data_IF_066309309155
#
_entry.id   IF_066309309155
#
_cell.length_a   1.000
_cell.length_b   1.000
_cell.length_c   1.000
_cell.angle_alpha   90.00
_cell.angle_beta   90.00
_cell.angle_gamma   90.00
#
_symmetry.space_group_name_H-M   'P 1'
#
loop_
_entity.id
_entity.type
_entity.pdbx_description
1 polymer ?
#
# COMPACT_ATOMS: atom_id res chain seq x y z
N UNK A 1 -88.72 -11.48 0.55
CA UNK A 1 -87.36 -10.78 1.09
C UNK A 1 -85.74 -10.86 0.82
N UNK A 2 -85.83 -10.27 -0.28
CA UNK A 2 -83.89 -10.01 -0.16
C UNK A 2 -82.72 -10.97 0.13
N UNK A 3 -81.62 -11.15 -0.64
CA UNK A 3 -80.63 -11.79 -0.73
C UNK A 3 -80.16 -12.99 -0.35
N UNK A 4 -78.75 -13.89 -0.99
CA UNK A 4 -77.98 -13.76 -1.68
C UNK A 4 -77.18 -14.76 -1.99
N UNK A 5 -76.84 -15.11 -3.13
CA UNK A 5 -75.44 -16.36 -3.32
C UNK A 5 -74.36 -16.14 -2.68
N UNK A 6 -73.88 -17.21 -2.15
CA UNK A 6 -72.29 -16.97 -2.28
C UNK A 6 -71.93 -18.71 -2.74
N UNK A 7 -71.35 -18.62 -3.93
CA UNK A 7 -70.61 -20.51 -3.92
C UNK A 7 -69.65 -20.67 -2.86
N UNK A 8 -68.66 -21.83 -2.46
CA UNK A 8 -67.58 -21.63 -1.67
C UNK A 8 -66.85 -23.19 -2.56
N UNK A 9 -66.22 -22.85 -3.62
CA UNK A 9 -65.35 -23.78 -4.39
C UNK A 9 -63.82 -23.38 -3.79
N UNK A 10 -63.64 -24.39 -2.70
CA UNK A 10 -62.26 -24.37 -2.47
C UNK A 10 -61.30 -24.84 -3.26
N UNK A 11 -60.66 -23.76 -3.79
CA UNK A 11 -59.19 -24.26 -4.70
C UNK A 11 -58.13 -24.24 -4.06
N UNK A 12 -57.41 -25.35 -2.92
CA UNK A 12 -56.30 -25.89 -3.12
C UNK A 12 -55.07 -25.23 -3.94
N UNK A 13 -54.50 -24.10 -3.97
CA UNK A 13 -53.26 -23.99 -4.80
C UNK A 13 -51.90 -24.21 -4.05
N UNK A 14 -51.58 -24.92 -4.54
CA UNK A 14 -50.49 -25.67 -3.52
C UNK A 14 -49.48 -24.71 -4.28
N UNK A 15 -48.61 -23.87 -3.44
CA UNK A 15 -47.31 -23.03 -4.11
C UNK A 15 -46.25 -23.33 -3.92
N UNK A 16 -45.41 -24.15 -5.24
CA UNK A 16 -44.41 -24.57 -5.16
C UNK A 16 -43.67 -23.36 -4.97
N UNK A 17 -42.79 -22.58 -4.01
CA UNK A 17 -41.66 -21.85 -3.57
C UNK A 17 -40.02 -22.23 -4.09
N UNK A 18 -40.00 -21.74 -5.48
CA UNK A 18 -38.95 -22.20 -6.19
C UNK A 18 -37.98 -20.67 -5.07
N UNK A 19 -36.91 -21.41 -4.37
CA UNK A 19 -36.11 -20.92 -4.13
C UNK A 19 -35.05 -20.90 -4.97
N UNK A 20 -35.13 -19.54 -5.80
CA UNK A 20 -34.14 -19.12 -6.74
C UNK A 20 -32.41 -19.14 -6.00
N UNK A 21 -31.71 -19.85 -6.26
CA UNK A 21 -30.31 -19.93 -5.39
C UNK A 21 -29.60 -19.34 -6.96
N UNK A 22 -29.59 -17.79 -6.89
CA UNK A 22 -28.83 -17.12 -7.23
C UNK A 22 -27.26 -17.84 -7.03
N UNK A 23 -26.65 -18.06 -7.72
CA UNK A 23 -25.11 -18.50 -7.72
C UNK A 23 -24.64 -17.09 -7.28
N UNK A 24 -24.05 -16.86 -6.12
CA UNK A 24 -23.33 -15.98 -5.64
C UNK A 24 -22.23 -15.78 -6.73
N UNK A 25 -22.19 -15.05 -7.85
CA UNK A 25 -20.89 -14.93 -8.91
C UNK A 25 -19.30 -14.61 -8.00
N UNK A 26 -18.63 -15.60 -8.10
CA UNK A 26 -17.44 -15.41 -7.70
C UNK A 26 -16.94 -14.48 -8.22
N UNK A 27 -15.93 -13.58 -7.20
CA UNK A 27 -15.39 -12.91 -7.36
C UNK A 27 -14.20 -13.05 -8.55
N UNK A 28 -13.67 -12.22 -9.42
CA UNK A 28 -13.00 -12.49 -10.36
C UNK A 28 -11.79 -11.51 -10.33
N UNK A 29 -10.64 -11.94 -9.45
CA UNK A 29 -9.62 -11.38 -9.64
C UNK A 29 -8.50 -11.68 -10.62
N UNK A 30 -7.80 -10.34 -11.26
CA UNK A 30 -7.19 -10.37 -12.59
C UNK A 30 -5.66 -9.64 -12.38
N UNK A 31 -4.75 -9.64 -12.51
CA UNK A 31 -3.53 -9.17 -12.99
C UNK A 31 -3.30 -8.42 -14.62
N UNK A 32 -2.80 -7.20 -14.75
CA UNK A 32 -2.98 -6.94 -16.33
C UNK A 32 -2.03 -6.10 -16.34
N UNK A 33 -1.02 -6.35 -17.43
CA UNK A 33 0.33 -5.45 -17.47
C UNK A 33 -0.02 -4.88 -18.56
N UNK A 34 0.31 -3.66 -18.46
CA UNK A 34 -0.15 -2.51 -19.10
C UNK A 34 1.04 -1.31 -19.50
N UNK A 35 0.74 -0.16 -20.47
CA UNK A 35 1.25 0.97 -20.68
C UNK A 35 0.46 1.94 -19.20
N UNK A 36 1.26 2.96 -18.49
CA UNK A 36 0.56 3.21 -17.31
C UNK A 36 -0.11 4.38 -17.56
N UNK A 37 -1.72 4.64 -17.46
CA UNK A 37 -2.54 5.24 -18.20
C UNK A 37 -2.62 6.13 -17.36
N UNK A 38 -1.83 6.71 -16.24
CA UNK A 38 -2.11 7.83 -15.09
C UNK A 38 -0.69 8.32 -15.38
N UNK A 39 -0.49 7.75 -16.08
CA UNK A 39 1.51 8.90 -16.21
C UNK A 39 2.43 8.05 -17.04
N UNK A 40 4.01 8.34 -17.07
CA UNK A 40 4.73 7.87 -18.07
C UNK A 40 5.09 6.05 -17.20
N UNK A 41 5.60 5.37 -18.22
CA UNK A 41 5.98 3.96 -17.66
C UNK A 41 5.05 2.59 -18.27
N UNK A 42 5.20 2.11 -17.31
CA UNK A 42 4.38 0.98 -17.36
C UNK A 42 3.77 0.97 -15.56
N UNK A 43 2.58 -0.13 -16.41
CA UNK A 43 1.43 -0.79 -14.64
C UNK A 43 1.27 -2.09 -14.57
N UNK A 44 1.16 -2.71 -12.97
CA UNK A 44 0.63 -3.79 -13.56
C UNK A 44 -0.93 -3.52 -12.18
N UNK A 45 -2.14 -3.63 -13.30
CA UNK A 45 -3.10 -3.71 -12.36
C UNK A 45 -3.11 -4.88 -11.43
N UNK A 46 -3.99 -4.59 -10.55
CA UNK A 46 -4.75 -5.78 -9.95
C UNK A 46 -6.39 -5.39 -10.07
N UNK A 47 -7.15 -5.78 -10.48
CA UNK A 47 -8.82 -5.96 -10.63
C UNK A 47 -9.56 -6.71 -9.75
N UNK A 48 -10.70 -6.40 -9.65
CA UNK A 48 -11.59 -7.43 -8.65
C UNK A 48 -12.87 -7.05 -9.19
N UNK A 49 -13.35 -7.90 -9.75
CA UNK A 49 -14.63 -8.27 -10.41
C UNK A 49 -14.80 -6.57 -11.69
N UNK A 50 -13.62 -6.56 -12.39
CA UNK A 50 -13.48 -6.01 -13.23
C UNK A 50 -13.25 -4.31 -13.40
N UNK A 51 -12.42 -3.92 -11.89
CA UNK A 51 -12.69 -2.53 -11.36
C UNK A 51 -10.93 -2.81 -10.48
N UNK A 52 -10.44 -1.74 -11.21
CA UNK A 52 -8.79 -1.77 -10.39
C UNK A 52 -9.04 -1.60 -8.89
N UNK A 53 -8.31 -2.32 -8.07
CA UNK A 53 -7.75 -2.38 -6.63
C UNK A 53 -6.75 -1.81 -6.31
N UNK A 54 -5.47 -1.85 -6.97
CA UNK A 54 -4.44 -1.57 -6.85
C UNK A 54 -3.47 -1.51 -8.50
N UNK A 55 -2.49 -0.62 -8.49
CA UNK A 55 -1.63 -0.83 -9.45
C UNK A 55 -0.30 -0.72 -8.81
N UNK A 56 0.87 -1.60 -9.57
CA UNK A 56 1.83 -1.45 -9.57
C UNK A 56 2.55 -0.21 -10.61
N UNK A 57 3.40 0.85 -10.33
CA UNK A 57 3.54 1.37 -11.12
C UNK A 57 5.23 1.76 -11.65
N UNK A 58 6.30 1.33 -13.10
CA UNK A 58 7.66 1.69 -12.94
C UNK A 58 7.40 1.54 -14.03
N UNK A 59 8.74 1.87 -14.41
CA UNK A 59 9.62 1.82 -16.01
C UNK A 59 9.37 3.84 -16.13
N UNK A 60 9.90 3.51 -17.40
CA UNK A 60 10.06 5.05 -17.53
C UNK A 60 9.60 6.12 -17.57
N UNK A 61 10.73 7.32 -16.43
CA UNK A 61 10.10 8.84 -15.87
C UNK A 61 10.01 8.18 -14.12
N UNK A 62 9.95 6.70 -13.87
CA UNK A 62 9.79 6.11 -12.62
C UNK A 62 11.39 6.27 -11.72
N UNK A 63 11.29 6.66 -10.41
CA UNK A 63 12.81 6.43 -9.99
C UNK A 63 12.65 5.15 -9.21
N UNK A 64 11.74 4.54 -9.23
CA UNK A 64 11.12 3.84 -8.04
C UNK A 64 10.17 2.91 -8.42
N UNK A 65 9.82 1.62 -8.68
CA UNK A 65 8.06 0.86 -8.83
C UNK A 65 7.52 0.97 -7.21
N UNK A 66 6.16 1.42 -7.06
CA UNK A 66 5.58 2.22 -5.83
C UNK A 66 3.70 1.28 -6.49
N UNK A 67 3.21 1.11 -5.50
CA UNK A 67 2.01 0.65 -5.51
C UNK A 67 1.12 1.33 -5.12
N UNK A 68 -0.24 1.89 -6.22
CA UNK A 68 -1.31 2.66 -6.22
C UNK A 68 -1.73 1.71 -5.81
N UNK A 69 -3.25 2.66 -5.01
CA UNK A 69 -4.17 2.07 -4.22
C UNK A 69 -5.14 2.69 -5.06
N UNK A 70 -6.74 2.37 -5.45
CA UNK A 70 -8.00 2.56 -5.51
C UNK A 70 -9.00 2.19 -4.44
N UNK A 71 -9.49 3.60 -4.29
CA UNK A 71 -10.82 3.56 -3.64
C UNK A 71 -12.07 2.66 -4.45
N UNK A 72 -13.39 2.70 -3.58
CA UNK A 72 -14.83 2.11 -4.14
C UNK A 72 -15.35 2.85 -5.04
N UNK A 73 -15.15 4.39 -5.73
CA UNK A 73 -15.69 4.87 -6.31
C UNK A 73 -14.51 4.68 -7.58
N UNK A 74 -13.29 3.97 -7.55
CA UNK A 74 -12.13 4.38 -8.85
C UNK A 74 -11.17 5.11 -8.89
N UNK A 75 -11.66 6.31 -7.68
CA UNK A 75 -10.65 7.59 -7.39
C UNK A 75 -9.28 6.77 -6.72
N UNK A 76 -8.43 7.50 -7.19
CA UNK A 76 -6.74 7.05 -6.68
C UNK A 76 -6.51 7.66 -5.01
N UNK A 77 -6.48 6.62 -4.48
CA UNK A 77 -6.16 7.06 -2.47
C UNK A 77 -4.60 7.53 -2.44
N UNK A 78 -3.66 7.15 -3.21
CA UNK A 78 -2.11 7.42 -3.13
C UNK A 78 -1.36 8.14 -3.84
N UNK A 79 -0.22 9.04 -3.69
CA UNK A 79 -0.22 9.74 -4.85
C UNK A 79 0.53 9.54 -5.92
N UNK A 80 0.29 9.54 -7.07
CA UNK A 80 0.72 9.40 -8.43
C UNK A 80 1.93 9.89 -8.62
N UNK A 81 2.63 11.05 -7.89
CA UNK A 81 4.04 11.34 -8.00
C UNK A 81 4.17 12.03 -9.25
N UNK A 82 3.58 11.53 -10.29
CA UNK A 82 3.63 12.20 -12.01
C UNK A 82 2.12 12.47 -12.35
N UNK A 83 2.12 13.58 -13.46
CA UNK A 83 1.01 13.63 -14.18
C UNK A 83 1.17 12.76 -15.42
N UNK A 84 0.03 12.45 -16.75
CA UNK A 84 0.28 11.98 -17.82
C UNK A 84 1.57 12.98 -18.66
N UNK A 85 1.50 14.20 -18.64
CA UNK A 85 2.98 15.08 -19.00
C UNK A 85 3.99 14.25 -18.54
N UNK A 86 4.03 13.89 -17.89
CA UNK A 86 5.06 12.85 -17.39
C UNK A 86 6.14 14.51 -15.89
N UNK A 87 5.08 15.61 -15.59
CA UNK A 87 5.54 16.41 -14.87
C UNK A 87 4.91 16.02 -13.45
N UNK A 88 5.82 17.03 -12.45
CA UNK A 88 5.18 16.63 -10.92
C UNK A 88 3.91 16.94 -10.63
N UNK A 89 3.02 16.13 -10.38
CA UNK A 89 1.64 15.75 -9.62
C UNK A 89 1.76 16.30 -8.05
N UNK A 90 1.09 18.08 -7.97
CA UNK A 90 1.23 18.00 -6.96
C UNK A 90 2.41 18.71 -6.12
N UNK A 91 1.81 18.81 -4.60
CA UNK A 91 3.03 19.05 -3.76
C UNK A 91 3.20 17.37 -3.59
N UNK A 92 5.48 17.71 -2.77
CA UNK A 92 5.84 16.07 -2.56
C UNK A 92 5.91 15.13 -3.69
N UNK A 93 5.93 15.04 -4.71
CA UNK A 93 5.51 14.50 -5.43
C UNK A 93 6.84 12.96 -5.84
N UNK A 94 7.98 13.08 -4.91
CA UNK A 94 8.76 12.24 -4.78
C UNK A 94 8.14 11.14 -3.69
N UNK A 95 7.66 11.50 -2.94
CA UNK A 95 6.79 10.36 -2.36
C UNK A 95 5.70 9.98 -2.76
N UNK A 96 5.44 8.20 -3.38
CA UNK A 96 4.11 7.76 -4.33
C UNK A 96 3.66 6.87 -3.62
N UNK A 97 2.82 6.46 -3.71
CA UNK A 97 2.07 5.22 -3.77
C UNK A 97 2.61 4.45 -2.03
N UNK A 98 2.53 2.97 -2.33
CA UNK A 98 3.19 2.69 -1.23
C UNK A 98 4.63 1.78 -1.96
N UNK A 99 5.41 2.22 -1.38
CA UNK A 99 7.20 1.56 -1.68
C UNK A 99 8.35 1.39 -0.89
N UNK A 100 9.56 1.34 -1.22
CA UNK A 100 10.21 0.75 -0.56
C UNK A 100 11.54 1.67 -0.65
N UNK A 101 12.75 2.62 -0.52
CA UNK A 101 13.39 3.04 -0.73
C UNK A 101 14.37 3.58 0.09
N UNK A 102 15.77 4.22 -0.50
CA UNK A 102 16.72 4.63 0.46
C UNK A 102 17.62 6.14 -0.27
N UNK A 103 17.72 7.05 0.51
CA UNK A 103 18.37 8.34 -0.50
C UNK A 103 19.95 8.34 -0.34
N UNK A 104 20.38 7.64 0.60
CA UNK A 104 22.13 7.63 0.97
C UNK A 104 22.76 5.86 1.11
N UNK A 105 22.59 5.56 0.01
CA UNK A 105 23.27 4.68 -0.21
C UNK A 105 24.88 4.43 -0.79
N UNK A 106 25.69 3.30 -0.19
CA UNK A 106 26.98 3.39 -0.40
C UNK A 106 27.64 2.34 -0.50
N UNK A 107 28.40 1.73 -1.57
CA UNK A 107 29.02 0.84 -1.66
C UNK A 107 30.67 0.65 -2.42
N UNK A 108 31.27 -0.18 -2.72
CA UNK A 108 32.56 0.34 -3.21
C UNK A 108 32.45 0.90 -4.33
N UNK A 109 31.05 1.12 -5.42
CA UNK A 109 31.06 1.34 -6.60
C UNK A 109 30.02 3.39 -6.38
N UNK A 110 30.35 3.63 -5.14
CA UNK A 110 30.22 5.22 -5.16
C UNK A 110 28.95 5.01 -4.06
N UNK A 111 28.39 6.36 -4.30
CA UNK A 111 27.42 6.70 -3.23
C UNK A 111 25.93 7.41 -4.17
N UNK A 112 25.02 6.75 -4.18
CA UNK A 112 23.89 6.99 -4.76
C UNK A 112 22.69 7.22 -3.90
N UNK A 113 21.44 7.99 -4.78
CA UNK A 113 20.11 8.40 -3.93
C UNK A 113 19.58 7.51 -5.08
N UNK A 114 18.72 6.39 -4.09
CA UNK A 114 17.56 6.01 -5.02
C UNK A 114 16.42 6.26 -4.74
N UNK A 115 16.37 7.40 -4.21
CA UNK A 115 14.68 8.24 -3.72
C UNK A 115 14.77 9.19 -4.67
N UNK A 116 15.25 10.04 -4.97
CA UNK A 116 14.97 11.51 -6.01
C UNK A 116 15.65 10.75 -7.01
N UNK A 117 14.63 11.37 -8.12
CA UNK A 117 14.45 11.60 -9.54
C UNK A 117 15.95 12.65 -9.82
N UNK A 118 17.38 12.14 -9.93
CA UNK A 118 17.56 13.25 -10.51
C UNK A 118 19.36 13.25 -8.82
N UNK A 119 18.95 12.51 -8.26
CA UNK A 119 19.95 12.49 -6.88
C UNK A 119 21.03 12.19 -7.12
N UNK A 120 22.30 12.44 -5.95
CA UNK A 120 23.53 11.84 -6.51
C UNK A 120 24.16 10.68 -6.76
N UNK A 121 24.77 10.41 -7.58
CA UNK A 121 25.09 9.12 -8.49
C UNK A 121 24.15 8.64 -9.12
N UNK A 122 23.01 8.90 -9.26
CA UNK A 122 21.86 8.72 -10.34
C UNK A 122 21.08 7.14 -10.10
N UNK A 123 21.38 6.38 -9.05
CA UNK A 123 20.69 5.01 -8.94
C UNK A 123 19.36 4.96 -9.53
N UNK A 124 19.62 3.67 -10.00
CA UNK A 124 18.29 3.03 -11.01
C UNK A 124 18.10 1.79 -10.66
N UNK A 125 16.66 1.24 -10.94
CA UNK A 125 16.10 -0.34 -11.03
C UNK A 125 15.89 -0.59 -12.67
N UNK A 126 15.87 -2.17 -12.25
CA UNK A 126 15.25 -2.82 -12.88
C UNK A 126 14.46 -3.76 -12.75
N UNK A 127 13.07 -3.74 -13.22
CA UNK A 127 12.14 -4.64 -13.05
C UNK A 127 12.49 -6.33 -14.29
N UNK A 128 12.95 -7.12 -13.85
CA UNK A 128 13.64 -8.13 -14.83
C UNK A 128 12.68 -9.16 -15.28
N UNK A 129 11.64 -9.97 -14.10
CA UNK A 129 10.58 -10.22 -14.38
C UNK A 129 9.53 -9.86 -13.62
N UNK A 130 7.86 -10.17 -13.97
CA UNK A 130 6.61 -11.01 -13.10
C UNK A 130 6.77 -12.49 -13.05
N UNK A 131 5.88 -12.61 -12.16
CA UNK A 131 5.84 -13.92 -11.51
C UNK A 131 3.82 -13.99 -11.09
N UNK A 132 3.19 -12.96 -11.57
CA UNK A 132 1.96 -12.54 -11.10
C UNK A 132 0.90 -13.71 -10.78
N UNK A 133 0.14 -13.71 -9.97
CA UNK A 133 -0.57 -15.27 -9.67
C UNK A 133 -2.10 -14.72 -9.41
N UNK A 134 -2.88 -15.52 -9.12
CA UNK A 134 -4.71 -14.70 -8.51
C UNK A 134 -5.10 -16.29 -7.87
N UNK A 135 -5.98 -16.33 -7.18
CA UNK A 135 -6.72 -17.23 -6.38
C UNK A 135 -8.21 -16.52 -6.23
N UNK A 136 -8.94 -17.42 -5.91
CA UNK A 136 -9.88 -16.90 -5.81
C UNK A 136 -10.38 -15.55 -4.86
N UNK A 137 -9.61 -15.32 -4.04
CA UNK A 137 -9.71 -14.43 -2.81
C UNK A 137 -8.45 -13.05 -2.80
N UNK A 138 -7.94 -13.53 -3.98
CA UNK A 138 -6.69 -12.40 -3.96
C UNK A 138 -5.86 -12.39 -5.37
N UNK A 139 -4.95 -11.36 -5.18
CA UNK A 139 -4.14 -11.65 -6.94
C UNK A 139 -3.19 -11.37 -6.06
N UNK A 140 -1.97 -11.28 -6.60
CA UNK A 140 -0.02 -10.86 -6.32
C UNK A 140 0.42 -10.63 -7.02
N UNK A 141 0.96 -9.24 -7.06
CA UNK A 141 2.13 -8.95 -8.41
C UNK A 141 3.53 -9.46 -7.24
N UNK A 142 4.28 -10.24 -8.11
CA UNK A 142 5.62 -10.57 -7.81
C UNK A 142 6.82 -10.04 -8.91
N UNK A 143 7.25 -9.04 -8.37
CA UNK A 143 8.51 -8.40 -9.31
C UNK A 143 9.89 -8.72 -8.96
N UNK A 144 10.10 -9.18 -9.61
CA UNK A 144 11.78 -9.25 -9.91
C UNK A 144 12.92 -7.98 -9.74
N UNK A 145 13.54 -7.23 -9.11
CA UNK A 145 14.09 -6.23 -8.87
C UNK A 145 15.63 -6.10 -9.08
N UNK A 146 16.28 -5.57 -9.60
CA UNK A 146 17.46 -4.98 -9.68
C UNK A 146 17.64 -3.59 -9.39
N UNK A 147 18.06 -3.26 -8.31
CA UNK A 147 18.57 -2.45 -8.06
C UNK A 147 20.18 -1.77 -8.35
N UNK A 148 20.45 -0.74 -9.06
CA UNK A 148 21.78 -0.43 -9.89
C UNK A 148 22.53 0.78 -9.58
N UNK A 149 24.10 0.42 -9.78
CA UNK A 149 24.52 1.54 -9.70
C UNK A 149 24.65 2.21 -11.09
N UNK A 150 25.31 3.66 -11.31
CA UNK A 150 25.66 3.44 -12.57
C UNK A 150 26.75 3.35 -12.79
N UNK A 151 27.80 3.34 -12.01
CA UNK A 151 29.54 2.55 -11.97
C UNK A 151 29.20 1.02 -12.23
N UNK A 152 30.08 0.52 -13.19
CA UNK A 152 30.71 -1.37 -12.84
C UNK A 152 31.64 -1.67 -11.95
N UNK A 153 31.68 -2.51 -11.27
CA UNK A 153 32.78 -3.74 -10.77
C UNK A 153 33.39 -4.21 -12.10
N UNK A 154 34.95 -4.30 -11.76
CA UNK A 154 36.06 -4.85 -12.64
C UNK A 154 35.44 -6.08 -13.84
N UNK A 155 34.34 -7.00 -13.26
CA UNK A 155 33.76 -7.98 -13.54
C UNK A 155 32.48 -7.45 -14.60
N UNK A 156 32.16 -6.25 -14.67
CA UNK A 156 31.27 -5.07 -15.32
C UNK A 156 29.75 -5.37 -14.85
N UNK A 157 29.56 -5.63 -13.60
CA UNK A 157 28.50 -5.76 -12.84
C UNK A 157 27.96 -4.43 -11.84
N UNK A 158 26.72 -4.02 -11.75
CA UNK A 158 26.79 -2.59 -11.30
C UNK A 158 25.29 -3.16 -10.20
N UNK A 159 24.87 -4.18 -10.07
CA UNK A 159 23.95 -4.47 -9.14
C UNK A 159 24.38 -4.35 -7.63
N UNK A 160 23.54 -4.02 -6.81
CA UNK A 160 23.65 -3.29 -5.82
C UNK A 160 23.18 -4.18 -4.64
N UNK A 161 21.15 -4.56 -5.43
CA UNK A 161 20.76 -5.39 -3.97
C UNK A 161 19.50 -6.14 -5.69
N UNK A 162 20.02 -7.47 -5.15
CA UNK A 162 18.30 -7.93 -6.10
C UNK A 162 17.37 -8.26 -4.93
N UNK A 163 15.83 -8.42 -5.08
CA UNK A 163 14.66 -8.01 -4.89
C UNK A 163 13.77 -8.93 -5.23
N UNK A 164 12.91 -9.73 -4.69
CA UNK A 164 11.64 -10.42 -5.14
C UNK A 164 11.24 -9.36 -3.99
N UNK A 165 9.88 -8.72 -4.77
CA UNK A 165 8.45 -7.47 -4.26
C UNK A 165 7.23 -8.70 -4.64
N UNK A 166 6.91 -8.73 -3.39
CA UNK A 166 5.43 -8.80 -3.30
C UNK A 166 4.37 -8.63 -3.06
N UNK A 167 3.45 -8.31 -3.70
CA UNK A 167 2.55 -7.49 -3.24
C UNK A 167 1.21 -8.12 -3.15
N UNK A 168 0.54 -8.98 -2.47
CA UNK A 168 -0.90 -9.64 -2.25
C UNK A 168 -2.02 -9.11 -1.77
N UNK A 169 -2.48 -8.58 -2.47
CA UNK A 169 -4.11 -7.63 -3.04
C UNK A 169 -4.86 -8.40 -2.07
N UNK A 170 -6.01 -8.75 -1.16
CA UNK A 170 -7.28 -8.77 -1.19
C UNK A 170 -8.04 -8.10 -0.74
N UNK A 171 -9.41 -8.42 -0.39
CA UNK A 171 -10.70 -7.87 -0.16
C UNK A 171 -11.16 -8.53 1.25
N UNK A 172 -10.73 -8.73 2.64
CA UNK A 172 -11.23 -9.15 3.55
C UNK A 172 -12.78 -9.41 4.19
N UNK A 173 -13.52 -10.03 3.97
CA UNK A 173 -14.81 -9.75 4.10
C UNK A 173 -15.70 -8.82 2.94
N UNK A 174 -15.07 -7.76 2.19
CA UNK A 174 -15.53 -7.08 1.16
C UNK A 174 -15.05 -5.45 1.52
N UNK A 175 -14.98 -5.50 2.76
CA UNK A 175 -14.60 -4.15 3.72
C UNK A 175 -13.87 -3.42 3.17
N UNK A 176 -11.80 -3.64 3.08
CA UNK A 176 -11.30 -2.68 3.04
C UNK A 176 -10.20 -3.53 1.72
N UNK A 177 -9.34 -2.74 1.19
CA UNK A 177 -8.23 -3.11 0.42
C UNK A 177 -7.15 -3.78 1.27
N UNK A 178 -6.47 -4.80 1.30
CA UNK A 178 -5.33 -5.34 2.21
C UNK A 178 -4.03 -5.33 1.00
N UNK A 179 -3.10 -5.11 1.65
CA UNK A 179 -2.03 -5.43 0.77
C UNK A 179 -0.99 -5.64 1.98
N UNK A 180 -0.56 -7.16 1.36
CA UNK A 180 0.41 -7.71 1.78
C UNK A 180 1.94 -7.99 1.09
N UNK A 181 2.65 -6.72 1.91
CA UNK A 181 3.88 -6.31 1.34
C UNK A 181 5.31 -7.31 2.11
N UNK A 182 5.85 -7.73 0.72
CA UNK A 182 6.85 -8.48 0.78
C UNK A 182 8.14 -7.98 0.13
N UNK A 183 9.27 -7.96 0.92
CA UNK A 183 10.49 -7.19 0.33
C UNK A 183 11.60 -8.33 0.63
N UNK A 184 12.06 -8.92 -0.47
CA UNK A 184 12.56 -10.04 -0.37
C UNK A 184 14.32 -9.44 -0.47
N UNK A 185 15.42 -8.98 -0.02
CA UNK A 185 16.19 -8.56 -0.70
C UNK A 185 17.85 -9.41 -0.38
N UNK A 186 18.75 -9.07 -1.32
CA UNK A 186 19.87 -9.88 -1.21
C UNK A 186 21.08 -8.63 -1.24
N UNK A 187 21.74 -8.29 -0.71
CA UNK A 187 23.15 -7.45 -0.74
C UNK A 187 24.15 -8.13 -1.82
N UNK A 188 24.14 -7.32 -2.95
CA UNK A 188 25.43 -7.75 -4.49
C UNK A 188 26.78 -7.70 -4.11
N UNK A 189 26.76 -6.81 -3.13
CA UNK A 189 28.16 -6.60 -2.16
C UNK A 189 27.88 -5.89 -1.45
N UNK A 190 29.13 -5.39 -0.55
CA UNK A 190 28.87 -5.07 0.69
C UNK A 190 28.41 -3.17 0.65
N UNK A 191 27.70 -3.46 1.37
CA UNK A 191 26.39 -1.90 1.36
C UNK A 191 25.84 -1.38 2.67
N UNK A 192 25.67 0.11 2.28
CA UNK A 192 25.29 0.34 3.47
C UNK A 192 24.02 1.37 2.55
N UNK A 193 22.95 0.90 3.00
CA UNK A 193 21.07 1.38 2.94
C UNK A 193 20.82 2.43 4.08
N UNK A 194 20.72 3.53 4.50
CA UNK A 194 19.99 4.96 4.72
C UNK A 194 19.81 5.76 4.46
N UNK A 195 19.55 6.76 5.44
CA UNK A 195 18.66 8.24 4.53
C UNK A 195 18.64 8.98 5.62
N UNK A 196 17.69 9.54 5.52
CA UNK A 196 16.65 10.19 6.61
C UNK A 196 15.29 9.92 7.05
N UNK A 197 14.75 10.12 7.98
CA UNK A 197 13.40 9.63 8.29
C UNK A 197 12.30 9.53 7.40
N UNK A 198 12.57 10.78 6.24
CA UNK A 198 11.50 11.08 5.48
C UNK A 198 11.91 10.21 4.35
N UNK A 199 13.18 10.04 3.96
CA UNK A 199 13.44 9.54 2.22
C UNK A 199 14.75 8.12 2.45
N UNK A 200 13.72 7.23 3.77
CA UNK A 200 14.47 6.09 3.80
C UNK A 200 13.75 5.06 4.22
N UNK A 201 13.14 3.72 3.79
CA UNK A 201 12.40 2.93 4.47
C UNK A 201 11.30 2.74 3.41
N UNK A 202 10.19 2.28 4.38
CA UNK A 202 8.97 1.81 3.79
C UNK A 202 7.80 2.43 4.00
N UNK A 203 6.99 3.05 3.03
CA UNK A 203 6.52 4.29 3.10
C UNK A 203 5.02 4.19 2.72
N UNK A 204 3.96 4.66 3.22
CA UNK A 204 2.46 5.25 2.75
C UNK A 204 2.57 6.66 2.09
N UNK A 205 2.00 6.94 1.06
CA UNK A 205 1.38 8.19 0.95
C UNK A 205 0.50 8.32 0.22
N UNK A 206 -0.83 9.30 0.86
CA UNK A 206 -1.60 9.31 0.88
C UNK A 206 -2.21 10.31 -1.01
N UNK A 207 -3.16 10.45 -1.06
CA UNK A 207 -3.42 11.42 -2.98
C UNK A 207 -2.68 13.14 -3.07
N UNK A 208 -2.18 13.58 -3.79
CA UNK A 208 -1.78 14.61 -3.22
C UNK A 208 -2.75 15.85 -3.25
N UNK A 209 -3.98 15.87 -2.94
CA UNK A 209 -4.90 16.81 -2.08
C UNK A 209 -4.98 16.91 -0.78
N UNK A 210 -4.49 15.71 -0.36
CA UNK A 210 -4.40 15.79 1.07
C UNK A 210 -3.17 16.65 1.71
N UNK A 211 -2.24 17.18 0.76
CA UNK A 211 -1.45 17.99 1.21
C UNK A 211 -1.82 19.47 1.21
N UNK A 212 -2.52 19.81 0.54
CA UNK A 212 -3.50 21.13 0.33
C UNK A 212 -4.66 20.88 2.10
N UNK A 213 -4.78 19.82 2.49
CA UNK A 213 -5.95 19.31 3.58
C UNK A 213 -5.02 18.93 4.34
N UNK A 214 -3.85 19.10 4.97
CA UNK A 214 -2.79 18.60 5.76
C UNK A 214 -3.51 18.62 7.01
N UNK A 215 -4.45 19.81 7.85
CA UNK A 215 -4.91 20.08 8.94
C UNK A 215 -6.03 18.97 8.87
N UNK A 216 -6.61 18.47 8.07
CA UNK A 216 -7.59 17.36 7.97
C UNK A 216 -7.10 15.80 8.35
N UNK A 217 -6.35 15.92 8.51
CA UNK A 217 -5.46 14.25 8.94
C UNK A 217 -5.54 14.17 10.28
N UNK A 218 -5.50 12.94 11.00
CA UNK A 218 -5.22 12.51 12.06
C UNK A 218 -4.25 11.20 12.16
N UNK A 219 -3.37 10.69 13.10
CA UNK A 219 -3.12 9.66 13.02
C UNK A 219 -3.22 8.87 14.64
N UNK A 220 -3.41 7.39 14.35
CA UNK A 220 -3.03 6.81 15.54
C UNK A 220 -1.37 5.51 15.90
N UNK A 221 -1.00 5.27 16.36
CA UNK A 221 0.33 4.11 16.42
C UNK A 221 -0.13 3.28 17.75
N UNK A 222 0.53 2.44 17.62
CA UNK A 222 0.92 1.27 18.70
C UNK A 222 2.58 0.88 18.85
N UNK A 223 2.99 0.89 19.73
CA UNK A 223 2.53 1.39 21.25
C UNK A 223 2.39 3.05 21.19
N UNK A 224 1.60 3.33 22.16
CA UNK A 224 1.01 4.62 22.47
C UNK A 224 2.54 5.70 22.91
N UNK A 225 2.32 6.45 21.89
CA UNK A 225 3.71 7.36 22.10
C UNK A 225 3.74 8.83 22.18
N UNK A 226 3.51 9.86 22.45
CA UNK A 226 4.08 11.51 21.72
C UNK A 226 4.38 11.41 20.69
N UNK A 227 3.86 11.94 19.68
CA UNK A 227 4.33 12.00 18.51
C UNK A 227 5.12 12.75 17.60
N UNK A 228 5.98 13.35 18.82
CA UNK A 228 7.14 14.24 18.51
C UNK A 228 6.65 15.02 17.39
N UNK A 229 8.21 15.95 16.60
CA UNK A 229 8.23 16.86 15.75
C UNK A 229 8.31 15.88 14.00
N UNK A 230 6.73 15.36 14.02
CA UNK A 230 6.65 13.96 12.86
C UNK A 230 7.76 12.67 12.99
N UNK A 231 8.02 12.35 13.96
CA UNK A 231 8.47 11.03 14.17
C UNK A 231 7.80 10.71 15.87
N UNK A 232 8.25 9.27 15.60
CA UNK A 232 7.63 8.16 16.82
C UNK A 232 8.77 7.28 17.12
N UNK A 233 9.72 7.29 18.40
CA UNK A 233 10.66 6.59 18.55
C UNK A 233 10.03 5.19 19.73
N UNK A 234 10.17 3.79 18.89
CA UNK A 234 9.98 2.85 19.82
C UNK A 234 10.44 1.51 19.65
N UNK A 235 10.93 0.86 19.79
CA UNK A 235 11.44 -0.75 19.49
C UNK A 235 10.13 -1.76 19.80
N UNK A 236 8.94 -1.40 20.01
CA UNK A 236 8.01 -2.74 19.73
C UNK A 236 7.16 -2.05 18.74
N UNK A 237 7.54 -1.26 18.10
CA UNK A 237 6.31 -0.23 17.02
C UNK A 237 5.66 -1.78 16.52
N UNK A 238 4.20 -1.61 16.47
CA UNK A 238 3.65 -2.52 15.62
C UNK A 238 2.54 -1.93 14.42
N UNK A 239 2.17 -1.12 14.65
CA UNK A 239 1.71 -0.01 13.22
C UNK A 239 1.12 1.30 13.89
N UNK A 240 0.94 1.95 12.90
CA UNK A 240 0.52 3.41 12.06
C UNK A 240 -0.70 3.37 11.18
N UNK A 241 -1.81 4.15 11.85
CA UNK A 241 -2.94 4.69 11.11
C UNK A 241 -2.91 5.50 10.73
N UNK A 242 -3.36 6.32 9.64
CA UNK A 242 -3.64 7.67 8.97
C UNK A 242 -5.15 7.56 8.95
N UNK A 243 -5.97 8.31 9.60
CA UNK A 243 -7.02 9.25 8.61
C UNK A 243 -7.55 10.79 7.54
N UNK A 244 -7.42 10.47 6.79
CA UNK A 244 -7.66 11.59 5.78
C UNK A 244 -9.07 12.02 4.66
N UNK A 245 -9.04 13.07 4.54
CA UNK A 245 -10.58 13.14 2.76
C UNK A 245 -9.71 13.37 1.78
N UNK A 246 -10.48 12.58 0.83
CA UNK A 246 -10.60 12.54 -0.68
C UNK A 246 -11.90 13.34 -1.58
N UNK A 247 -11.50 14.37 -1.46
CA UNK A 247 -12.80 15.24 -2.59
C UNK A 247 -13.99 14.79 -1.04
N UNK A 248 -14.88 14.38 -1.11
CA UNK A 248 -16.23 14.47 -0.12
C UNK A 248 -15.78 12.53 0.80
N UNK A 249 -15.10 11.91 0.54
CA UNK A 249 -15.14 10.83 1.13
C UNK A 249 -13.81 10.37 1.93
N UNK A 250 -14.04 9.66 3.44
CA UNK A 250 -12.70 9.66 3.95
C UNK A 250 -12.77 8.54 4.01
N UNK A 251 -11.12 8.37 3.98
CA UNK A 251 -10.09 6.82 3.93
C UNK A 251 -9.62 6.77 5.35
N UNK A 252 -8.99 5.27 5.49
CA UNK A 252 -7.96 5.23 6.49
C UNK A 252 -7.06 4.41 5.81
N UNK A 253 -5.46 4.36 6.20
CA UNK A 253 -5.01 3.88 6.09
C UNK A 253 -3.57 2.99 6.69
N UNK A 254 -3.68 1.58 7.37
CA UNK A 254 -2.57 1.20 8.26
C UNK A 254 -1.63 0.36 7.78
N UNK A 255 -0.46 0.68 8.37
CA UNK A 255 0.68 0.03 7.87
C UNK A 255 0.80 -0.97 8.99
N UNK A 256 1.20 -1.43 9.18
CA UNK A 256 1.15 -2.66 10.14
C UNK A 256 2.70 -3.32 9.39
N UNK A 257 3.75 -3.24 11.13
CA UNK A 257 4.99 -4.51 10.76
C UNK A 257 5.44 -5.59 11.63
N UNK A 258 5.94 -6.31 10.97
CA UNK A 258 6.49 -7.72 11.96
C UNK A 258 7.48 -7.15 13.36
N UNK A 259 7.55 -7.73 14.39
CA UNK A 259 8.97 -7.45 15.22
C UNK A 259 10.00 -8.06 14.79
N UNK A 260 10.31 -8.98 13.77
CA UNK A 260 10.95 -9.49 13.08
C UNK A 260 12.14 -8.28 12.09
N UNK A 261 10.98 -7.16 11.30
CA UNK A 261 11.61 -5.84 10.69
C UNK A 261 12.42 -5.02 11.48
N UNK A 262 11.95 -5.21 13.08
CA UNK A 262 13.45 -4.68 13.68
C UNK A 262 13.01 -2.96 13.68
N UNK A 263 11.63 -2.35 12.96
CA UNK A 263 11.43 -0.96 13.05
C UNK A 263 11.60 -0.44 14.63
N UNK A 264 12.20 0.74 14.60
CA UNK A 264 12.51 1.82 15.43
C UNK A 264 11.51 3.03 15.64
N UNK A 265 11.74 3.79 14.52
CA UNK A 265 11.61 5.17 13.83
C UNK A 265 10.03 5.22 12.74
N UNK A 266 8.85 5.32 13.50
CA UNK A 266 8.17 5.70 12.84
C UNK A 266 8.20 7.50 12.07
N UNK A 267 7.93 7.74 11.17
CA UNK A 267 8.02 9.00 10.18
C UNK A 267 6.79 9.21 9.65
N UNK A 268 6.41 10.48 10.34
CA UNK A 268 4.64 10.88 9.75
C UNK A 268 4.64 12.55 9.58
N UNK A 269 3.62 12.78 8.41
CA UNK A 269 3.51 13.66 8.00
C UNK A 269 1.91 14.44 7.86
N UNK A 270 1.64 15.04 8.66
CA UNK A 270 -0.11 16.19 8.49
C UNK A 270 -0.32 16.17 6.74
N UNK A 271 0.59 16.09 5.85
CA UNK A 271 0.38 16.20 4.76
C UNK A 271 -0.30 14.34 3.86
N UNK A 272 -0.35 13.68 4.97
CA UNK A 272 -0.73 11.90 4.31
C UNK A 272 0.61 11.25 3.89
N UNK A 273 1.67 11.11 4.87
CA UNK A 273 2.41 10.62 4.55
C UNK A 273 3.40 9.92 5.75
N UNK A 274 3.33 8.48 6.07
CA UNK A 274 3.87 7.74 7.11
C UNK A 274 4.62 6.84 6.81
N UNK A 275 5.49 6.29 7.32
CA UNK A 275 6.06 4.99 7.36
C UNK A 275 7.32 5.08 8.08
N UNK A 276 8.17 3.56 8.03
CA UNK A 276 9.02 3.05 8.82
C UNK A 276 10.59 3.17 8.15
N UNK A 277 11.25 3.54 9.04
CA UNK A 277 12.71 4.06 8.73
C UNK A 277 13.78 2.69 9.15
N UNK A 278 14.86 2.10 8.04
CA UNK A 278 14.74 0.89 8.08
C UNK A 278 16.18 1.19 7.32
N UNK A 279 17.40 1.57 8.24
CA UNK A 279 18.97 2.08 8.00
C UNK A 279 19.45 0.16 8.24
N UNK A 280 20.23 -0.06 7.81
CA UNK A 280 20.96 -1.19 7.62
C UNK A 280 22.27 -1.61 6.74
N UNK A 281 23.47 -1.75 7.47
CA UNK A 281 24.40 -2.41 6.99
C UNK A 281 24.67 -3.88 6.43
N UNK A 282 25.23 -4.00 4.73
CA UNK A 282 24.79 -5.87 4.81
C UNK A 282 25.94 -5.83 4.27
N UNK A 283 26.63 -6.90 4.43
CA UNK A 283 28.06 -8.18 3.38
C UNK A 283 27.19 -8.53 2.37
N UNK A 284 27.71 -8.92 1.07
CA UNK A 284 27.40 -9.04 0.37
C UNK A 284 27.04 -10.73 0.64
N UNK A 285 25.89 -11.32 -0.42
CA UNK A 285 24.99 -11.83 0.15
C UNK A 285 24.44 -12.09 1.49
N UNK A 286 24.10 -10.83 2.07
CA UNK A 286 23.43 -10.78 3.34
C UNK A 286 21.87 -11.03 3.09
N UNK A 287 20.96 -11.50 3.43
CA UNK A 287 19.47 -11.22 3.60
C UNK A 287 18.96 -10.18 4.24
N UNK A 288 18.56 -8.95 3.49
CA UNK A 288 17.57 -8.46 3.99
C UNK A 288 15.89 -8.18 4.22
N UNK A 289 15.02 -9.25 4.76
CA UNK A 289 13.75 -9.26 3.97
C UNK A 289 12.63 -8.97 5.00
N UNK A 290 11.35 -7.89 4.92
CA UNK A 290 10.78 -7.10 5.44
C UNK A 290 9.24 -7.52 4.87
N UNK A 291 8.71 -7.64 6.00
CA UNK A 291 7.17 -7.91 5.89
C UNK A 291 6.09 -6.97 6.11
N UNK A 292 5.40 -6.65 5.61
CA UNK A 292 4.35 -5.22 6.38
C UNK A 292 3.09 -5.93 5.64
N UNK A 293 1.84 -5.38 6.17
CA UNK A 293 0.66 -5.41 5.65
C UNK A 293 -0.40 -3.61 5.99
N UNK A 294 -0.70 -3.69 4.83
CA UNK A 294 -1.23 -2.04 4.39
C UNK A 294 -3.39 -2.56 4.80
N UNK A 295 -3.59 -2.11 5.53
CA UNK A 295 -5.47 -2.05 5.35
C UNK A 295 -5.57 -0.69 4.79
N UNK A 296 -6.30 -0.64 3.53
CA UNK A 296 -6.88 0.65 2.96
C UNK A 296 -8.34 0.80 3.07
N UNK A 297 -9.11 1.76 3.89
CA UNK A 297 -10.71 1.88 4.17
C UNK A 297 -11.25 2.81 3.87
N UNK A 298 -12.01 2.77 3.01
CA UNK A 298 -12.89 4.05 2.89
C UNK A 298 -14.21 3.70 4.57
N UNK A 299 -14.40 5.04 5.09
CA UNK A 299 -15.05 5.07 6.22
C UNK A 299 -16.16 6.32 5.96
N UNK A 300 -16.97 6.74 7.10
CA UNK A 300 -17.56 7.44 7.33
C UNK A 300 -16.89 8.54 7.95
N UNK A 301 -17.03 10.14 7.54
CA UNK A 301 -16.66 11.45 8.14
C UNK A 301 -16.93 11.56 9.17
N UNK A 302 -15.38 11.95 10.16
CA UNK A 302 -15.01 11.99 11.54
C UNK A 302 -16.16 12.91 11.88
N UNK A 303 -16.70 12.40 13.46
CA UNK A 303 -17.77 13.26 13.64
C UNK A 303 -17.55 14.79 14.11
N UNK A 304 -16.59 15.06 14.70
CA UNK A 304 -15.64 16.02 14.75
C UNK A 304 -14.68 16.44 13.81
N UNK A 305 -14.88 16.49 12.28
CA UNK A 305 -14.25 16.95 11.87
C UNK A 305 -13.22 17.83 11.40
N UNK A 306 -11.80 17.55 11.33
CA UNK A 306 -11.20 16.57 11.17
C UNK A 306 -10.54 15.33 12.17
N UNK A 307 -11.02 15.22 13.66
CA UNK A 307 -10.94 14.90 14.08
C UNK A 307 -11.80 13.54 14.76
N UNK A 308 -11.52 12.44 14.75
CA UNK A 308 -12.01 10.79 15.39
C UNK A 308 -12.52 11.97 17.16
N UNK A 309 -14.30 11.58 17.36
CA UNK A 309 -14.46 11.87 19.05
C UNK A 309 -13.29 10.95 19.65
N UNK A 310 -13.44 10.07 20.81
CA UNK A 310 -12.78 9.57 21.48
C UNK A 310 -13.26 8.18 21.59
N UNK A 311 -14.69 8.46 21.25
CA UNK A 311 -15.22 6.85 21.02
C UNK A 311 -14.69 6.02 19.85
N UNK A 312 -14.65 7.45 18.70
CA UNK A 312 -14.42 6.47 17.39
C UNK A 312 -12.75 6.32 17.23
N UNK A 313 -12.10 7.01 17.98
CA UNK A 313 -10.31 6.49 18.60
C UNK A 313 -10.28 4.80 19.10
N UNK A 314 -11.15 4.69 19.96
CA UNK A 314 -11.30 3.46 21.20
C UNK A 314 -11.38 2.37 20.23
N UNK A 315 -12.50 3.10 19.25
CA UNK A 315 -12.98 1.60 18.12
C UNK A 315 -12.11 1.49 16.94
N UNK A 316 -11.63 2.35 16.41
CA UNK A 316 -10.39 2.62 15.66
C UNK A 316 -8.63 1.79 16.58
N UNK A 317 -8.92 1.71 16.77
CA UNK A 317 -7.76 1.26 17.94
C UNK A 317 -7.71 -0.20 17.89
N UNK A 318 -9.15 -0.72 18.60
CA UNK A 318 -9.51 -1.92 18.83
C UNK A 318 -9.64 -2.75 17.02
N UNK A 319 -10.05 -2.05 16.32
CA UNK A 319 -9.75 -2.50 14.94
C UNK A 319 -9.03 -2.59 14.30
N UNK A 320 -7.54 -1.75 14.37
CA UNK A 320 -6.53 -1.82 14.01
C UNK A 320 -5.54 -3.12 15.12
N UNK A 321 -5.69 -3.27 16.11
CA UNK A 321 -5.11 -4.38 16.58
C UNK A 321 -5.85 -6.02 16.49
N UNK A 322 -7.02 -5.54 16.08
CA UNK A 322 -7.44 -6.79 15.36
C UNK A 322 -6.94 -7.47 13.93
N UNK A 323 -6.85 -6.64 13.34
CA UNK A 323 -5.77 -6.28 11.77
C UNK A 323 -4.58 -6.73 12.32
N UNK A 324 -4.07 -6.56 13.03
CA UNK A 324 -2.45 -6.80 13.27
C UNK A 324 -2.64 -8.10 14.06
N UNK A 325 -3.05 -7.85 14.86
CA UNK A 325 -3.21 -9.52 15.17
C UNK A 325 -3.81 -10.93 14.33
N UNK A 326 -4.31 -10.60 13.21
CA UNK A 326 -4.85 -11.64 11.90
C UNK A 326 -3.14 -11.22 10.68
N UNK A 327 -2.90 -10.21 11.27
CA UNK A 327 -1.42 -10.28 10.44
C UNK A 327 -0.61 -11.46 11.02
N UNK A 328 -0.17 -10.74 12.38
CA UNK A 328 0.65 -11.79 12.36
C UNK A 328 0.39 -13.28 12.60
N UNK A 329 -1.12 -13.60 12.87
CA UNK A 329 -1.52 -15.42 12.48
C UNK A 329 -0.88 -15.98 11.00
N UNK A 330 -1.36 -14.91 10.36
CA UNK A 330 -1.17 -15.19 8.72
C UNK A 330 0.64 -15.76 8.44
N UNK A 331 1.35 -14.82 9.15
CA UNK A 331 2.84 -15.11 9.20
C UNK A 331 3.70 -16.78 9.49
N UNK A 332 2.50 -17.39 10.81
CA UNK A 332 2.83 -18.73 10.94
C UNK A 332 2.66 -19.42 9.91
#
# INVERSE_FOLDING_TARGET
MTRIHLNSLTKLIAGLAFVATIPLARADWKVVEQSNPLGPGKAVDVLHDGKAVARLVHGEGQIKPFLHIFGSGGELVTNPGLDREGNGAGLFNHHRGIFIGWNKVSSELGKYDMWHKGGPGNGRYDIVKFENTTTNDSASIVAHIKWRATQKDANGSDVMISERRTFKVSRPGGKYTQVDASFEMEAQRDISLGGDLQHAGVHFRAHTEVARRNKETSYLWEPPNAAGKGKVIDDNHQWARLLFPIGKRWYTAQEMTTPANGVKELSWRDYGRFGYFLPRQLKKGEPFNLKFRFAIEEVDAPANAPKQSDEQVKVSHQLCTKRYEAFLKSLK
#
